data_IF_754383660952
#
_entry.id   IF_754383660952
#
_cell.length_a   1.000
_cell.length_b   1.000
_cell.length_c   1.000
_cell.angle_alpha   90.00
_cell.angle_beta   90.00
_cell.angle_gamma   90.00
#
_symmetry.space_group_name_H-M   'P 1'
#
loop_
_entity.id
_entity.type
_entity.pdbx_description
1 polymer ?
#
# COMPACT_ATOMS: atom_id res chain seq x y z
N UNK A 1 -14.54 -80.58 19.78
CA UNK A 1 -13.95 -79.60 18.66
C UNK A 1 -14.14 -78.17 19.17
N UNK A 2 -13.63 -77.51 19.84
CA UNK A 2 -13.64 -76.09 19.83
C UNK A 2 -13.20 -75.18 19.19
N UNK A 3 -14.61 -74.20 18.30
CA UNK A 3 -13.94 -73.21 17.91
C UNK A 3 -13.72 -72.28 18.58
N UNK A 4 -12.32 -71.82 18.77
CA UNK A 4 -12.38 -69.87 19.29
C UNK A 4 -12.54 -69.22 18.06
N UNK A 5 -12.93 -68.16 18.40
CA UNK A 5 -13.55 -67.13 17.44
C UNK A 5 -12.85 -66.20 18.03
N UNK A 6 -11.65 -65.28 17.85
CA UNK A 6 -10.89 -64.32 18.08
C UNK A 6 -11.99 -62.98 17.29
N UNK A 7 -12.68 -62.57 18.17
CA UNK A 7 -13.31 -60.82 17.59
C UNK A 7 -12.36 -59.82 17.79
N UNK A 8 -11.43 -59.10 17.12
CA UNK A 8 -10.90 -58.18 16.52
C UNK A 8 -11.57 -56.85 17.07
N UNK A 9 -12.02 -56.19 18.62
CA UNK A 9 -11.77 -55.53 18.80
C UNK A 9 -10.68 -54.28 17.93
N UNK A 10 -11.58 -53.37 16.56
CA UNK A 10 -11.12 -52.40 16.43
C UNK A 10 -11.21 -51.12 17.57
N UNK A 11 -10.29 -51.07 17.94
CA UNK A 11 -9.86 -49.60 18.92
C UNK A 11 -10.65 -48.66 17.66
N UNK A 12 -11.87 -47.48 17.82
CA UNK A 12 -11.71 -46.03 17.45
C UNK A 12 -10.63 -45.44 17.55
N UNK A 13 -10.11 -45.10 16.86
CA UNK A 13 -8.82 -44.26 16.51
C UNK A 13 -9.29 -43.33 17.22
N UNK A 14 -9.12 -42.33 17.92
CA UNK A 14 -9.03 -41.15 19.08
C UNK A 14 -8.88 -40.00 17.36
N UNK A 15 -9.31 -39.43 16.98
CA UNK A 15 -9.14 -38.47 15.72
C UNK A 15 -8.74 -37.45 16.56
N UNK A 16 -7.09 -36.54 16.74
CA UNK A 16 -6.69 -36.12 17.75
C UNK A 16 -7.84 -34.56 17.14
N UNK A 17 -8.33 -34.27 18.23
CA UNK A 17 -8.99 -32.59 18.36
C UNK A 17 -8.50 -31.71 17.93
N UNK A 18 -8.12 -31.02 16.85
CA UNK A 18 -7.37 -29.99 16.64
C UNK A 18 -7.37 -29.07 17.60
N UNK A 19 -6.70 -28.83 18.21
CA UNK A 19 -6.83 -27.67 19.36
C UNK A 19 -6.51 -26.53 19.55
N UNK A 20 -6.22 -26.20 17.74
CA UNK A 20 -5.62 -25.01 17.45
C UNK A 20 -6.66 -23.96 17.82
N UNK A 21 -6.62 -22.90 18.47
CA UNK A 21 -7.51 -21.32 18.60
C UNK A 21 -7.12 -20.61 17.68
N UNK A 22 -7.96 -20.11 16.82
CA UNK A 22 -7.82 -18.61 16.47
C UNK A 22 -8.73 -17.74 16.99
N UNK A 23 -7.93 -16.32 17.51
CA UNK A 23 -9.18 -15.83 18.19
C UNK A 23 -9.70 -14.48 16.82
N UNK A 24 -8.70 -14.30 15.76
CA UNK A 24 -8.97 -13.86 14.66
C UNK A 24 -10.01 -13.96 14.04
N UNK A 25 -10.34 -15.37 14.33
CA UNK A 25 -11.64 -16.19 13.76
C UNK A 25 -12.75 -15.97 14.66
N UNK A 26 -12.69 -15.88 15.67
CA UNK A 26 -13.61 -15.47 16.49
C UNK A 26 -14.70 -14.51 15.90
N UNK A 27 -16.38 -14.82 16.00
CA UNK A 27 -17.43 -13.76 15.09
C UNK A 27 -17.69 -12.87 16.33
N UNK A 28 -17.48 -13.38 17.33
CA UNK A 28 -17.54 -11.89 18.74
C UNK A 28 -16.44 -10.95 18.68
N UNK A 29 -15.49 -11.31 18.38
CA UNK A 29 -14.28 -10.15 17.88
C UNK A 29 -14.49 -9.91 17.12
N UNK A 30 -14.57 -10.22 16.60
CA UNK A 30 -14.80 -9.47 14.20
C UNK A 30 -15.87 -8.59 14.69
N UNK A 31 -17.30 -8.84 14.83
CA UNK A 31 -18.47 -7.80 15.66
C UNK A 31 -17.73 -6.84 16.59
N UNK A 32 -17.22 -7.01 17.19
CA UNK A 32 -16.73 -5.96 18.18
C UNK A 32 -15.87 -5.11 17.49
N UNK A 33 -14.78 -5.54 16.78
CA UNK A 33 -13.78 -4.90 15.68
C UNK A 33 -14.29 -4.00 14.83
N UNK A 34 -15.89 -4.42 14.05
CA UNK A 34 -16.07 -3.54 12.46
C UNK A 34 -15.96 -2.17 12.64
N UNK A 35 -16.92 -1.86 13.78
CA UNK A 35 -17.05 -0.22 13.66
C UNK A 35 -15.62 0.25 13.70
N UNK A 36 -14.46 0.10 14.47
CA UNK A 36 -13.19 0.46 14.60
C UNK A 36 -12.11 0.48 13.66
N UNK A 37 -12.56 -0.86 12.62
CA UNK A 37 -11.91 -1.15 11.67
C UNK A 37 -12.81 -0.17 10.56
N UNK A 38 -13.62 0.33 10.24
CA UNK A 38 -14.63 1.02 9.36
C UNK A 38 -14.30 2.33 9.64
N UNK A 39 -13.79 2.80 10.98
CA UNK A 39 -13.22 4.16 11.10
C UNK A 39 -12.22 4.32 11.09
N UNK A 40 -11.24 3.65 11.46
CA UNK A 40 -9.37 3.08 10.84
C UNK A 40 -9.44 3.75 9.54
N UNK A 41 -9.98 2.82 8.45
CA UNK A 41 -9.84 3.11 6.75
C UNK A 41 -10.93 4.79 6.93
N UNK A 42 -11.80 4.97 7.31
CA UNK A 42 -12.44 6.26 7.46
C UNK A 42 -11.55 7.32 7.61
N UNK A 43 -10.54 7.05 8.19
CA UNK A 43 -9.79 8.05 8.99
C UNK A 43 -9.85 8.90 9.83
N UNK A 44 -11.08 7.98 10.29
CA UNK A 44 -11.86 8.27 11.77
C UNK A 44 -10.79 7.98 13.40
N UNK A 45 -9.34 8.01 13.08
CA UNK A 45 -8.63 7.55 13.84
C UNK A 45 -9.16 7.66 15.62
N UNK A 46 -9.39 8.56 15.97
CA UNK A 46 -9.29 8.88 17.38
C UNK A 46 -10.37 8.26 17.52
N UNK A 47 -11.51 7.75 17.32
CA UNK A 47 -12.53 6.48 17.21
C UNK A 47 -11.62 4.83 17.29
N UNK A 48 -11.45 5.17 16.14
CA UNK A 48 -10.57 3.76 15.79
C UNK A 48 -10.07 3.34 17.27
N UNK A 49 -8.94 4.10 17.35
CA UNK A 49 -7.82 3.72 18.93
C UNK A 49 -8.54 3.65 19.68
N UNK A 50 -9.41 4.58 20.17
CA UNK A 50 -10.20 4.34 21.18
C UNK A 50 -10.86 3.03 21.69
N UNK A 51 -10.98 2.44 20.71
CA UNK A 51 -11.37 0.83 20.34
C UNK A 51 -10.26 -0.32 20.22
N UNK A 52 -9.06 0.69 19.60
CA UNK A 52 -7.93 -0.36 19.75
C UNK A 52 -7.44 -0.33 21.07
N UNK A 53 -7.81 0.74 22.17
CA UNK A 53 -6.89 0.61 23.27
C UNK A 53 -7.61 -0.25 24.14
N UNK A 54 -8.97 -0.08 24.02
CA UNK A 54 -9.85 -1.16 25.01
C UNK A 54 -9.99 -2.36 24.95
N UNK A 55 -9.62 -2.90 23.38
CA UNK A 55 -9.23 -4.56 22.90
C UNK A 55 -7.54 -4.63 23.52
N UNK A 56 -6.66 -3.21 23.50
CA UNK A 56 -5.63 -3.96 24.46
C UNK A 56 -5.88 -3.85 25.81
N UNK A 57 -6.95 -3.55 26.20
CA UNK A 57 -7.01 -3.81 28.04
C UNK A 57 -7.88 -5.39 27.90
N UNK A 58 -8.61 -5.56 27.04
CA UNK A 58 -9.67 -6.56 26.82
C UNK A 58 -8.81 -8.01 26.92
N UNK A 59 -7.93 -7.92 25.71
CA UNK A 59 -6.83 -8.99 24.84
C UNK A 59 -5.42 -8.19 25.24
N UNK A 60 -5.64 -7.92 26.48
CA UNK A 60 -3.88 -7.70 26.42
C UNK A 60 -2.19 -8.84 26.62
N UNK A 61 -2.77 -9.96 26.53
CA UNK A 61 -2.20 -11.63 26.02
C UNK A 61 -2.08 -11.31 24.44
N UNK A 62 -3.20 -11.02 24.04
CA UNK A 62 -2.63 -11.19 22.69
C UNK A 62 -2.43 -10.10 21.40
N UNK A 63 -1.55 -10.54 20.32
CA UNK A 63 -0.69 -9.56 19.36
C UNK A 63 -2.15 -8.42 18.54
N UNK A 64 -3.53 -9.36 18.75
CA UNK A 64 -3.93 -8.23 17.65
C UNK A 64 -4.38 -6.82 18.08
N UNK A 65 -4.71 -6.53 19.24
CA UNK A 65 -4.18 -5.14 19.52
C UNK A 65 -3.63 -4.26 19.34
N UNK A 66 -2.29 -4.71 19.82
CA UNK A 66 -1.57 -3.88 19.14
C UNK A 66 -1.06 -3.73 17.84
N UNK A 67 -0.94 -4.73 17.30
CA UNK A 67 -0.95 -4.93 15.01
C UNK A 67 -2.02 -3.74 15.06
N UNK A 68 -3.21 -3.82 15.28
CA UNK A 68 -4.54 -2.63 15.35
C UNK A 68 -4.09 -1.46 15.33
N UNK A 69 -3.31 -0.88 16.53
CA UNK A 69 -2.95 0.60 16.96
C UNK A 69 -1.57 0.39 15.73
N UNK A 70 -0.58 -0.18 15.41
CA UNK A 70 0.07 -0.02 14.90
C UNK A 70 -0.19 0.35 12.84
N UNK A 71 -1.55 -1.16 12.77
CA UNK A 71 -1.79 -0.44 11.63
C UNK A 71 -2.76 0.77 11.45
N UNK A 72 -3.20 1.65 12.38
CA UNK A 72 -3.57 2.98 12.40
C UNK A 72 -2.82 3.76 12.35
N UNK A 73 -1.08 3.53 12.86
CA UNK A 73 -0.09 4.42 12.29
C UNK A 73 0.47 4.44 11.04
N UNK A 74 0.33 2.77 10.41
CA UNK A 74 0.46 3.04 8.68
C UNK A 74 -0.29 3.67 7.86
N UNK A 75 -2.02 3.99 8.68
CA UNK A 75 -2.89 4.44 7.75
C UNK A 75 -2.45 5.88 8.02
N UNK A 76 -2.10 6.22 8.68
CA UNK A 76 -0.96 8.00 8.69
C UNK A 76 -0.10 7.85 7.94
N UNK A 77 0.58 7.40 7.69
CA UNK A 77 1.91 6.87 6.85
C UNK A 77 1.14 7.01 5.03
N UNK A 78 0.39 6.29 4.79
CA UNK A 78 -0.11 6.22 3.65
C UNK A 78 -0.07 7.14 2.79
N UNK A 79 -0.99 8.27 2.99
CA UNK A 79 -1.41 8.92 2.08
C UNK A 79 0.10 9.89 2.03
N UNK A 80 0.85 9.84 2.68
CA UNK A 80 2.20 10.47 2.23
C UNK A 80 3.28 10.22 3.06
N UNK A 81 3.68 9.12 2.23
CA UNK A 81 5.26 8.18 2.77
C UNK A 81 6.22 8.79 2.64
N UNK A 82 6.26 10.24 3.00
CA UNK A 82 7.34 10.95 2.78
C UNK A 82 7.75 11.68 4.22
N UNK A 83 6.47 11.66 4.39
CA UNK A 83 6.23 12.12 5.88
C UNK A 83 6.83 11.03 7.13
N UNK A 84 7.62 11.32 7.90
CA UNK A 84 8.17 10.63 8.54
C UNK A 84 7.79 10.47 10.32
N UNK A 85 6.90 11.33 10.37
CA UNK A 85 5.91 11.77 12.16
C UNK A 85 5.29 10.76 12.57
N UNK A 86 5.10 9.65 11.89
CA UNK A 86 4.30 8.35 12.07
C UNK A 86 5.26 7.25 12.40
N UNK A 87 6.70 7.10 11.82
CA UNK A 87 7.54 5.77 11.92
C UNK A 87 7.75 5.18 13.26
N UNK A 88 8.19 6.00 14.30
CA UNK A 88 8.53 5.79 15.77
C UNK A 88 7.88 4.65 16.30
N UNK A 89 6.42 5.47 16.13
CA UNK A 89 5.39 4.94 16.96
C UNK A 89 4.71 3.82 15.89
N UNK A 90 5.11 3.56 15.07
CA UNK A 90 4.54 2.53 14.20
C UNK A 90 5.22 1.38 14.57
N UNK A 91 6.63 1.35 14.38
CA UNK A 91 8.05 0.23 14.63
C UNK A 91 7.41 -0.20 16.47
N UNK A 92 7.34 0.87 17.00
CA UNK A 92 7.40 0.10 18.58
C UNK A 92 5.60 -0.34 18.69
N UNK A 93 4.67 0.09 17.84
CA UNK A 93 3.52 -0.99 18.16
C UNK A 93 3.92 -2.21 16.98
N UNK A 94 4.19 -2.40 16.14
CA UNK A 94 4.91 -3.67 15.18
C UNK A 94 5.81 -4.62 16.29
N UNK A 95 7.14 -3.77 17.11
CA UNK A 95 8.01 -4.31 17.94
C UNK A 95 6.92 -5.15 19.30
N UNK A 96 6.00 -3.91 19.45
CA UNK A 96 5.15 -4.59 20.42
C UNK A 96 4.37 -6.14 20.48
N UNK A 97 3.58 -5.98 19.23
CA UNK A 97 3.21 -7.09 18.01
C UNK A 97 3.91 -7.94 18.44
N UNK A 98 4.79 -8.37 17.95
CA UNK A 98 6.20 -9.57 18.19
C UNK A 98 6.39 -9.65 19.65
N UNK A 99 6.90 -9.07 19.77
CA UNK A 99 7.26 -9.24 21.50
C UNK A 99 5.69 -10.35 22.09
N UNK A 100 4.81 -9.97 22.08
CA UNK A 100 3.72 -10.78 22.91
C UNK A 100 3.41 -11.76 22.14
N UNK A 101 3.39 -11.26 20.57
CA UNK A 101 3.09 -13.10 19.64
C UNK A 101 4.49 -14.21 20.17
N UNK A 102 5.67 -13.67 20.42
CA UNK A 102 6.53 -14.76 20.69
C UNK A 102 6.90 -15.14 22.61
N UNK A 103 5.88 -14.26 22.73
CA UNK A 103 5.28 -14.65 24.36
C UNK A 103 4.14 -16.11 24.37
N UNK A 104 3.23 -15.77 22.93
CA UNK A 104 1.95 -16.49 23.20
C UNK A 104 2.72 -17.44 22.43
N UNK A 105 3.61 -17.39 21.18
CA UNK A 105 3.73 -18.79 20.50
C UNK A 105 4.86 -19.67 21.21
N UNK A 106 5.64 -19.01 22.21
CA UNK A 106 6.38 -20.42 23.21
C UNK A 106 5.67 -20.51 24.53
N UNK A 107 4.59 -20.41 25.08
CA UNK A 107 3.52 -20.39 26.21
C UNK A 107 2.87 -21.31 25.83
N UNK A 108 2.06 -21.50 24.92
CA UNK A 108 0.70 -21.69 24.34
C UNK A 108 0.51 -22.34 22.88
N UNK A 109 0.57 -23.56 23.05
CA UNK A 109 0.90 -24.25 21.50
C UNK A 109 -0.37 -24.29 20.94
N UNK A 110 -1.80 -23.95 21.41
CA UNK A 110 -2.42 -23.76 20.77
C UNK A 110 -3.45 -22.38 20.15
N UNK A 111 -2.64 -21.77 20.39
CA UNK A 111 -2.10 -20.42 19.76
C UNK A 111 -0.99 -19.76 19.30
N UNK A 112 -0.05 -21.51 18.44
CA UNK A 112 0.73 -21.03 17.93
C UNK A 112 0.90 -20.69 16.48
N UNK A 113 0.06 -20.78 15.79
CA UNK A 113 0.10 -20.60 14.17
C UNK A 113 -0.64 -19.05 13.97
N UNK A 114 -1.39 -18.58 15.02
CA UNK A 114 -2.31 -17.11 14.81
C UNK A 114 -1.18 -16.39 15.44
N UNK A 115 -0.34 -16.72 16.61
CA UNK A 115 0.72 -15.39 16.92
C UNK A 115 1.97 -15.78 15.86
N UNK A 116 2.37 -16.54 14.61
CA UNK A 116 3.34 -16.79 13.50
C UNK A 116 2.65 -15.61 12.92
N UNK A 117 1.00 -15.99 12.48
CA UNK A 117 0.48 -15.16 11.72
C UNK A 117 0.65 -13.50 11.94
N UNK A 118 1.07 -13.06 13.00
CA UNK A 118 1.25 -11.72 13.59
C UNK A 118 2.61 -11.62 13.74
N UNK A 119 3.37 -12.68 13.78
CA UNK A 119 5.10 -11.96 13.75
C UNK A 119 5.30 -11.84 12.14
N UNK A 120 4.59 -13.04 11.48
CA UNK A 120 4.96 -12.46 10.15
C UNK A 120 4.56 -11.03 9.39
N UNK A 121 3.17 -11.00 9.64
CA UNK A 121 2.40 -9.55 9.73
C UNK A 121 3.41 -8.55 10.26
N UNK A 122 3.38 -8.48 11.15
CA UNK A 122 4.34 -6.96 11.60
C UNK A 122 5.96 -6.52 11.33
N UNK A 123 6.38 -8.46 10.81
CA UNK A 123 7.87 -7.99 10.27
C UNK A 123 7.63 -8.01 8.99
N UNK A 124 6.67 -7.80 7.83
CA UNK A 124 6.16 -7.97 6.77
C UNK A 124 5.94 -6.01 6.48
N UNK A 125 5.15 -5.50 7.52
CA UNK A 125 5.39 -4.72 7.47
C UNK A 125 6.55 -3.69 7.83
N UNK A 126 6.99 -3.82 8.74
CA UNK A 126 8.37 -3.35 8.92
C UNK A 126 9.13 -3.67 7.82
N UNK A 127 9.38 -4.82 7.62
CA UNK A 127 9.97 -4.96 6.56
C UNK A 127 9.41 -3.71 4.75
N UNK A 128 8.19 -3.64 4.82
CA UNK A 128 7.70 -2.84 3.45
C UNK A 128 8.40 -1.33 4.41
N UNK A 129 8.23 -0.79 5.74
CA UNK A 129 8.48 0.62 5.95
C UNK A 129 10.18 0.77 5.26
N UNK A 130 10.59 0.22 6.09
CA UNK A 130 11.85 0.11 5.73
C UNK A 130 12.93 -0.04 4.20
N UNK A 131 11.94 -0.49 3.17
CA UNK A 131 12.65 -1.17 1.97
C UNK A 131 11.85 0.26 1.13
N UNK A 132 11.08 1.65 1.87
CA UNK A 132 10.78 2.65 1.07
C UNK A 132 11.88 3.63 0.72
N UNK A 133 11.46 3.89 -0.57
CA UNK A 133 12.89 4.80 -1.54
C UNK A 133 13.32 5.74 -0.46
N UNK A 134 12.31 6.34 0.20
CA UNK A 134 13.25 7.74 0.89
C UNK A 134 13.89 7.20 2.48
N UNK A 135 13.25 6.00 3.08
CA UNK A 135 13.68 5.49 3.72
C UNK A 135 15.10 4.53 3.93
N UNK A 136 15.15 3.43 2.51
CA UNK A 136 16.09 3.40 1.90
C UNK A 136 17.45 1.75 3.28
N UNK A 137 16.62 1.64 4.07
CA UNK A 137 16.93 0.68 5.27
C UNK A 137 17.20 -0.69 4.46
N UNK A 138 17.39 -0.78 3.59
CA UNK A 138 17.28 -2.34 2.89
C UNK A 138 18.21 -3.68 3.61
N UNK A 139 19.22 -3.46 4.49
CA UNK A 139 19.62 -4.44 5.29
C UNK A 139 18.53 -4.77 6.58
N UNK A 140 17.72 -3.60 7.15
CA UNK A 140 16.62 -3.77 8.31
C UNK A 140 15.41 -4.51 7.20
N UNK A 141 14.81 -4.21 5.98
CA UNK A 141 14.02 -4.54 5.08
C UNK A 141 13.90 -6.00 5.07
N UNK A 142 15.59 -6.66 4.76
CA UNK A 142 15.95 -7.68 4.42
C UNK A 142 15.59 -8.67 5.36
N UNK A 143 16.53 -8.07 6.64
CA UNK A 143 16.84 -9.07 8.17
C UNK A 143 15.15 -9.00 8.43
N UNK A 144 13.61 -8.51 8.27
CA UNK A 144 12.46 -8.29 8.70
C UNK A 144 12.07 -9.48 7.85
N UNK A 145 12.05 -9.33 6.09
CA UNK A 145 11.25 -10.02 5.35
C UNK A 145 12.35 -11.77 5.62
N UNK A 146 13.32 -11.79 5.80
CA UNK A 146 13.48 -13.12 6.08
C UNK A 146 13.03 -13.92 7.07
N UNK A 147 12.71 -12.70 8.47
CA UNK A 147 11.88 -13.49 10.05
C UNK A 147 10.76 -13.38 9.44
N UNK A 148 9.84 -12.73 8.29
CA UNK A 148 8.49 -12.63 7.79
C UNK A 148 8.17 -14.17 7.29
N UNK A 149 9.09 -14.59 6.60
CA UNK A 149 9.18 -15.86 5.99
C UNK A 149 9.30 -16.74 6.59
N UNK A 150 10.16 -17.08 7.70
CA UNK A 150 9.96 -17.73 8.54
C UNK A 150 8.72 -18.51 9.19
N UNK A 151 7.90 -17.03 9.40
CA UNK A 151 6.90 -17.63 10.48
C UNK A 151 5.72 -17.69 9.50
N UNK A 152 5.49 -17.32 8.27
CA UNK A 152 5.00 -17.28 6.83
C UNK A 152 4.65 -19.03 6.54
N UNK A 153 6.10 -19.65 6.68
CA UNK A 153 6.37 -21.31 6.53
C UNK A 153 5.77 -21.54 7.82
N UNK A 154 5.23 -21.37 8.98
CA UNK A 154 4.57 -22.46 9.69
C UNK A 154 3.14 -21.87 9.50
N UNK A 155 2.35 -21.08 9.12
CA UNK A 155 1.22 -20.79 9.05
C UNK A 155 0.71 -21.26 7.94
N UNK A 156 1.48 -22.42 6.63
CA UNK A 156 0.87 -23.08 5.24
C UNK A 156 0.16 -24.20 5.72
N UNK A 157 0.50 -24.67 6.81
CA UNK A 157 0.61 -26.14 7.30
C UNK A 157 -1.19 -25.71 7.54
N UNK A 158 -1.76 -24.69 7.83
CA UNK A 158 -3.02 -24.26 8.44
C UNK A 158 -3.71 -23.20 8.17
N UNK A 159 -3.34 -23.08 7.18
CA UNK A 159 -4.09 -21.83 6.03
C UNK A 159 -5.75 -22.10 5.47
N UNK A 160 -6.10 -23.69 6.01
CA UNK A 160 -7.06 -23.43 5.85
C UNK A 160 -8.24 -23.17 7.43
N UNK A 161 -7.43 -22.82 8.56
CA UNK A 161 -8.18 -22.02 9.73
C UNK A 161 -8.71 -21.13 9.59
N UNK A 162 -8.18 -20.20 8.61
CA UNK A 162 -8.75 -18.86 8.06
C UNK A 162 -8.03 -18.08 6.86
N UNK A 163 -8.80 -17.62 6.10
CA UNK A 163 -8.76 -16.92 4.75
C UNK A 163 -7.62 -15.55 5.36
N UNK A 164 -7.65 -15.30 6.77
CA UNK A 164 -6.62 -14.01 7.03
C UNK A 164 -5.04 -14.92 6.80
N UNK A 165 -4.93 -16.33 6.99
CA UNK A 165 -3.62 -16.79 7.16
C UNK A 165 -2.89 -16.83 6.01
N UNK A 166 -3.65 -16.64 4.28
CA UNK A 166 -3.57 -16.69 2.86
C UNK A 166 -2.39 -14.94 2.88
N UNK A 167 -2.93 -14.34 3.25
CA UNK A 167 -2.73 -13.04 3.04
C UNK A 167 -0.96 -12.59 2.86
N UNK A 168 -0.09 -13.04 3.78
CA UNK A 168 0.94 -13.00 3.95
C UNK A 168 1.81 -14.06 2.77
N UNK A 169 1.23 -15.31 2.71
CA UNK A 169 1.65 -16.61 1.29
C UNK A 169 1.18 -15.57 0.20
N UNK A 170 0.00 -15.45 -0.34
CA UNK A 170 0.12 -14.31 -1.37
C UNK A 170 0.56 -13.47 -2.10
N UNK A 171 0.91 -12.28 -1.46
CA UNK A 171 1.90 -11.36 -1.06
C UNK A 171 3.46 -12.38 -1.70
N UNK A 172 4.06 -13.05 -1.09
CA UNK A 172 5.03 -13.75 -1.13
C UNK A 172 5.28 -14.53 -2.65
N UNK A 173 4.11 -15.20 -2.99
CA UNK A 173 3.93 -15.92 -4.50
C UNK A 173 3.95 -14.96 -5.57
N UNK A 174 3.15 -14.22 -5.45
CA UNK A 174 3.33 -12.67 -6.00
C UNK A 174 5.09 -12.62 -6.29
N UNK A 175 5.35 -11.39 -5.21
CA UNK A 175 6.63 -10.81 -5.55
C UNK A 175 7.30 -11.17 -5.45
N UNK A 176 7.85 -12.23 -4.65
CA UNK A 176 9.07 -13.46 -5.43
C UNK A 176 9.36 -14.19 -6.91
N UNK A 177 8.22 -13.81 -7.62
CA UNK A 177 8.56 -13.87 -8.84
C UNK A 177 8.54 -12.42 -9.41
N UNK A 178 7.90 -11.34 -9.29
CA UNK A 178 7.87 -10.09 -9.80
C UNK A 178 9.54 -9.72 -9.82
N UNK A 179 10.21 -9.59 -8.41
CA UNK A 179 11.18 -9.38 -8.30
C UNK A 179 12.46 -9.86 -8.71
N UNK A 180 12.22 -11.08 -8.64
CA UNK A 180 13.38 -12.32 -9.62
C UNK A 180 13.30 -11.78 -10.96
N UNK A 181 11.96 -11.62 -12.04
CA UNK A 181 11.70 -10.59 -13.13
C UNK A 181 12.69 -9.20 -13.39
N UNK A 182 12.03 -8.51 -12.62
CA UNK A 182 12.50 -6.86 -12.93
C UNK A 182 13.99 -6.37 -12.29
N UNK A 183 14.16 -7.15 -11.34
CA UNK A 183 15.48 -7.27 -10.64
C UNK A 183 16.48 -8.07 -10.99
N UNK A 184 17.04 -8.56 -12.63
CA UNK A 184 17.73 -9.95 -12.10
C UNK A 184 19.18 -9.78 -11.20
N UNK A 185 20.05 -9.10 -11.28
CA UNK A 185 20.80 -8.51 -10.56
C UNK A 185 21.03 -9.24 -8.75
N UNK A 186 19.47 -9.57 -8.61
CA UNK A 186 19.40 -10.03 -7.29
C UNK A 186 19.29 -11.56 -6.98
N UNK A 187 18.82 -12.47 -8.58
CA UNK A 187 19.00 -13.58 -8.56
C UNK A 187 19.90 -14.46 -7.35
N UNK A 188 20.79 -14.18 -7.81
CA UNK A 188 22.02 -14.82 -6.83
C UNK A 188 21.74 -14.79 -5.34
N UNK A 189 20.64 -13.71 -5.04
CA UNK A 189 20.40 -13.52 -3.82
C UNK A 189 19.39 -14.13 -3.01
N UNK A 190 18.20 -14.73 -4.21
CA UNK A 190 16.55 -15.27 -4.13
C UNK A 190 16.64 -16.37 -4.14
N UNK A 191 18.18 -17.21 -4.88
CA UNK A 191 18.08 -18.56 -4.75
C UNK A 191 17.69 -19.38 -3.93
N UNK A 192 18.11 -18.78 -2.77
CA UNK A 192 17.60 -19.04 -1.29
C UNK A 192 16.47 -19.35 -0.85
N UNK A 193 15.67 -18.63 -1.77
CA UNK A 193 14.22 -18.43 -0.91
C UNK A 193 13.28 -19.24 -2.21
N UNK A 194 12.59 -20.22 -1.74
CA UNK A 194 11.59 -21.00 -2.70
C UNK A 194 10.77 -20.07 -3.81
N UNK A 195 10.44 -20.94 -4.78
CA UNK A 195 10.07 -20.15 -6.09
C UNK A 195 8.67 -19.71 -5.92
N UNK A 196 7.65 -18.72 -6.12
CA UNK A 196 6.40 -18.24 -5.78
C UNK A 196 5.90 -18.84 -7.27
N UNK A 197 4.76 -18.17 -7.14
CA UNK A 197 3.52 -18.30 -8.46
C UNK A 197 2.73 -17.00 -8.40
N UNK A 198 3.12 -16.66 -10.04
CA UNK A 198 1.92 -15.15 -9.51
C UNK A 198 0.36 -15.56 -9.55
N UNK A 199 0.00 -16.25 -10.14
CA UNK A 199 -1.24 -16.60 -10.64
C UNK A 199 -1.89 -17.54 -9.32
N UNK A 200 -1.16 -18.15 -8.47
CA UNK A 200 -1.57 -18.65 -7.24
C UNK A 200 -1.60 -17.73 -6.28
N UNK A 201 -0.57 -16.40 -6.31
CA UNK A 201 -0.69 -14.87 -5.26
C UNK A 201 -1.92 -14.05 -5.31
N UNK A 202 -2.25 -14.11 -6.72
CA UNK A 202 -3.43 -12.99 -7.30
C UNK A 202 -4.26 -13.66 -6.94
N UNK A 203 -4.43 -15.15 -6.89
CA UNK A 203 -5.72 -15.91 -6.88
C UNK A 203 -5.95 -16.21 -5.14
N UNK A 204 -5.11 -16.15 -4.18
CA UNK A 204 -5.22 -16.13 -2.97
C UNK A 204 -5.57 -14.59 -2.55
N UNK A 205 -5.18 -13.54 -3.11
CA UNK A 205 -5.13 -12.29 -2.64
C UNK A 205 -6.54 -11.95 -3.26
N UNK A 206 -7.37 -12.51 -4.21
CA UNK A 206 -8.57 -12.33 -4.07
C UNK A 206 -9.41 -12.99 -3.24
N UNK A 207 -9.11 -14.28 -2.92
CA UNK A 207 -9.64 -15.38 -1.87
C UNK A 207 -9.84 -14.40 -0.52
N UNK A 208 -8.55 -13.74 -0.40
CA UNK A 208 -8.68 -13.10 0.84
C UNK A 208 -9.41 -11.45 1.03
N UNK A 209 -9.12 -11.47 -0.33
CA UNK A 209 -9.99 -9.67 -0.52
C UNK A 209 -11.52 -10.15 -0.28
N UNK A 210 -12.63 -10.94 -0.16
CA UNK A 210 -13.67 -11.09 -0.04
C UNK A 210 -14.00 -12.20 0.64
N UNK A 211 -13.10 -13.33 1.56
CA UNK A 211 -13.38 -13.87 2.58
C UNK A 211 -12.81 -13.56 3.94
N UNK A 212 -11.64 -12.69 3.94
CA UNK A 212 -10.96 -12.30 5.29
C UNK A 212 -11.73 -11.20 5.79
N UNK A 213 -11.53 -10.97 7.01
CA UNK A 213 -11.72 -9.69 7.80
C UNK A 213 -11.27 -8.94 8.36
N UNK A 214 -10.25 -9.15 8.90
CA UNK A 214 -8.89 -8.09 8.88
C UNK A 214 -7.95 -7.81 8.06
N UNK A 215 -7.56 -8.45 6.92
CA UNK A 215 -6.56 -8.14 6.17
C UNK A 215 -7.61 -8.12 4.38
N UNK A 216 -8.61 -8.07 4.46
CA UNK A 216 -9.47 -7.88 3.41
C UNK A 216 -9.41 -6.62 2.58
N UNK A 217 -9.13 -5.58 3.32
CA UNK A 217 -9.01 -4.17 2.88
C UNK A 217 -7.38 -3.63 2.30
N UNK A 218 -6.53 -4.53 3.06
CA UNK A 218 -5.19 -4.57 2.85
C UNK A 218 -4.97 -5.68 1.53
N UNK A 219 -5.71 -6.93 1.11
CA UNK A 219 -5.53 -7.49 -0.30
C UNK A 219 -6.59 -6.69 -0.78
N UNK A 220 -6.95 -6.16 -1.18
CA UNK A 220 -7.75 -4.84 -2.39
C UNK A 220 -6.91 -3.98 -2.48
N UNK A 221 -6.43 -3.42 -1.50
CA UNK A 221 -5.19 -2.14 -1.86
C UNK A 221 -3.91 -2.91 -2.40
N UNK A 222 -3.40 -3.97 -2.04
CA UNK A 222 -2.18 -5.42 -2.91
C UNK A 222 -2.88 -5.66 -4.80
N UNK A 223 -4.49 -5.92 -4.99
CA UNK A 223 -4.75 -6.42 -6.01
C UNK A 223 -4.89 -5.19 -6.47
N UNK A 224 -5.48 -3.39 -6.04
CA UNK A 224 -5.27 -2.37 -6.87
C UNK A 224 -3.86 -2.11 -7.41
N UNK A 225 -3.30 -2.40 -6.58
CA UNK A 225 -1.58 -1.60 -6.99
C UNK A 225 -0.96 -2.82 -7.84
N UNK A 226 -0.97 -3.65 -7.64
CA UNK A 226 -0.65 -5.04 -8.78
C UNK A 226 -1.23 -5.11 -10.04
N UNK A 227 -2.98 -4.81 -9.80
CA UNK A 227 -3.06 -4.51 -11.16
C UNK A 227 -2.80 -3.49 -12.32
N UNK A 228 -2.97 -2.24 -11.45
CA UNK A 228 -2.47 -0.85 -12.07
C UNK A 228 -0.45 -1.10 -12.26
N UNK A 229 0.05 -1.49 -11.90
CA UNK A 229 1.11 -0.88 -11.81
C UNK A 229 2.60 -2.32 -12.08
N UNK A 230 1.54 -3.35 -12.38
CA UNK A 230 2.73 -4.63 -12.43
C UNK A 230 2.40 -5.42 -13.68
N UNK A 231 0.77 -5.57 -13.84
CA UNK A 231 -0.58 -6.26 -14.44
C UNK A 231 -0.69 -5.40 -15.37
N UNK A 232 -0.83 -4.40 -15.36
CA UNK A 232 -1.32 -3.49 -16.84
C UNK A 232 -2.52 -3.51 -16.48
N UNK A 233 -3.43 -4.16 -15.86
CA UNK A 233 -4.94 -4.48 -15.81
C UNK A 233 -5.49 -2.93 -15.01
N UNK A 234 -5.92 -2.11 -15.65
CA UNK A 234 -6.39 -0.77 -15.24
C UNK A 234 -7.76 -0.97 -14.94
N UNK A 235 -8.54 -1.78 -15.79
CA UNK A 235 -10.69 -1.83 -15.53
C UNK A 235 -10.46 -2.67 -14.16
N UNK A 236 -9.54 -3.73 -13.44
CA UNK A 236 -9.61 -4.04 -12.55
C UNK A 236 -9.10 -3.19 -11.49
N UNK A 237 -8.19 -2.12 -11.67
CA UNK A 237 -7.48 -1.45 -10.97
C UNK A 237 -8.88 -0.16 -10.35
N UNK A 238 -9.49 0.06 -11.87
CA UNK A 238 -10.64 0.88 -11.30
C UNK A 238 -11.80 0.53 -10.38
N UNK A 239 -11.92 -0.73 -10.87
CA UNK A 239 -12.98 -1.32 -10.10
C UNK A 239 -13.14 -1.57 -8.82
N UNK A 240 -11.64 -1.99 -8.26
CA UNK A 240 -11.32 -2.06 -6.84
C UNK A 240 -11.19 -0.38 -6.49
N UNK A 241 -10.47 0.82 -7.18
CA UNK A 241 -10.71 1.78 -6.48
C UNK A 241 -12.21 2.24 -6.16
N UNK A 242 -12.35 2.07 -7.13
CA UNK A 242 -14.31 3.00 -6.78
C UNK A 242 -14.87 2.50 -5.97
N UNK A 243 -14.61 0.89 -5.58
CA UNK A 243 -15.01 0.54 -3.94
C UNK A 243 -15.00 0.76 -3.22
N UNK A 244 -13.06 0.76 -3.36
CA UNK A 244 -12.07 1.43 -1.87
C UNK A 244 -12.97 2.85 -1.41
N UNK A 245 -13.02 3.82 -2.43
CA UNK A 245 -13.04 5.06 -2.24
C UNK A 245 -14.70 5.33 -1.85
N UNK A 246 -15.28 4.56 -2.49
CA UNK A 246 -17.21 4.71 -2.10
C UNK A 246 -17.37 3.77 -0.46
N UNK A 247 -16.60 2.92 -0.40
CA UNK A 247 -16.55 2.55 0.99
C UNK A 247 -16.12 3.05 2.27
N UNK A 248 -14.91 4.14 1.47
CA UNK A 248 -14.40 4.42 2.86
C UNK A 248 -14.08 6.57 2.25
N UNK A 249 -14.92 6.85 2.22
CA UNK A 249 -14.79 8.05 1.53
C UNK A 249 -14.22 9.26 2.31
N UNK A 250 -13.86 8.78 3.39
CA UNK A 250 -12.93 9.84 3.98
C UNK A 250 -11.51 9.59 3.65
N UNK A 251 -10.93 8.90 2.95
CA UNK A 251 -9.38 8.14 3.04
C UNK A 251 -8.99 8.62 1.67
N UNK A 252 -7.88 9.88 2.14
CA UNK A 252 -7.68 10.43 0.93
C UNK A 252 -6.41 9.29 0.10
N UNK A 253 -5.81 8.48 0.44
CA UNK A 253 -5.43 7.51 -0.58
C UNK A 253 -6.68 7.19 -1.25
N UNK A 254 -7.34 6.10 -0.98
CA UNK A 254 -8.49 5.81 -2.03
C UNK A 254 -8.66 6.47 -2.67
N UNK A 255 -9.37 8.03 -2.55
CA UNK A 255 -9.86 8.94 -3.63
C UNK A 255 -8.70 9.70 -3.97
N UNK A 256 -7.40 9.81 -4.21
CA UNK A 256 -6.67 9.86 -4.78
C UNK A 256 -6.18 9.34 -5.88
N UNK A 257 -6.32 7.95 -5.61
CA UNK A 257 -5.94 6.23 -6.11
C UNK A 257 -7.04 6.40 -7.05
N UNK A 258 -8.14 6.60 -6.67
CA UNK A 258 -9.10 6.30 -7.65
C UNK A 258 -9.67 7.40 -8.49
N UNK A 259 -9.13 9.03 -8.71
CA UNK A 259 -8.96 9.90 -9.11
C UNK A 259 -7.73 9.64 -10.17
N UNK A 260 -6.71 9.03 -10.19
CA UNK A 260 -5.99 8.55 -10.75
C UNK A 260 -6.37 7.58 -11.88
N UNK A 261 -6.81 6.20 -11.08
CA UNK A 261 -7.13 5.72 -12.47
C UNK A 261 -8.49 5.92 -13.46
N UNK A 262 -9.35 6.96 -12.74
CA UNK A 262 -10.57 7.78 -14.02
C UNK A 262 -9.39 8.55 -14.87
N UNK A 263 -8.33 9.21 -14.53
CA UNK A 263 -7.09 9.80 -15.43
C UNK A 263 -6.85 8.82 -16.16
N UNK A 264 -6.28 7.67 -16.23
CA UNK A 264 -5.55 6.37 -16.35
C UNK A 264 -6.23 6.02 -17.79
N UNK A 265 -7.83 5.79 -17.30
CA UNK A 265 -8.38 4.95 -18.13
C UNK A 265 -9.41 6.13 -19.42
N UNK A 266 -9.15 7.66 -19.20
CA UNK A 266 -9.48 8.98 -20.27
C UNK A 266 -11.27 9.30 -19.39
N UNK A 267 -11.38 8.65 -18.28
CA UNK A 267 -12.74 9.16 -17.80
C UNK A 267 -13.02 10.87 -17.09
N UNK A 268 -12.81 11.54 -17.72
CA UNK A 268 -12.42 13.21 -17.85
C UNK A 268 -13.14 13.71 -16.79
N UNK A 269 -14.74 13.54 -17.22
CA UNK A 269 -15.56 14.10 -16.56
C UNK A 269 -15.76 13.76 -14.94
N UNK A 270 -15.73 12.35 -14.48
CA UNK A 270 -15.15 11.68 -13.39
C UNK A 270 -14.30 12.12 -12.70
N UNK A 271 -13.03 12.72 -13.10
CA UNK A 271 -11.42 12.87 -12.72
C UNK A 271 -11.85 13.85 -12.07
N UNK A 272 -12.31 14.68 -13.04
CA UNK A 272 -12.52 16.81 -12.99
C UNK A 272 -12.98 16.56 -11.88
N UNK A 273 -14.13 16.07 -11.61
CA UNK A 273 -15.25 16.57 -10.30
C UNK A 273 -14.27 15.60 -9.38
N UNK A 274 -13.46 14.87 -9.29
CA UNK A 274 -13.21 13.94 -7.73
C UNK A 274 -11.49 14.84 -7.49
N UNK A 275 -10.90 14.99 -8.97
CA UNK A 275 -10.04 15.90 -8.18
C UNK A 275 -9.94 17.39 -7.46
N UNK A 276 -11.09 18.41 -7.80
CA UNK A 276 -11.58 19.34 -7.64
C UNK A 276 -11.81 19.04 -6.22
N UNK A 277 -13.02 18.27 -5.83
CA UNK A 277 -13.34 17.49 -4.68
C UNK A 277 -11.73 17.24 -3.60
N UNK A 278 -11.08 16.33 -4.05
CA UNK A 278 -9.15 16.56 -3.50
C UNK A 278 -9.19 18.24 -3.23
N UNK A 279 -8.80 18.88 -3.55
CA UNK A 279 -8.64 20.46 -3.62
C UNK A 279 -9.48 20.66 -2.70
N UNK A 280 -10.90 20.80 -2.59
CA UNK A 280 -11.61 21.21 -1.37
C UNK A 280 -11.25 20.57 -0.12
N UNK A 281 -11.41 19.91 -0.06
CA UNK A 281 -10.67 18.76 0.97
C UNK A 281 -9.48 19.37 1.37
N UNK A 282 -8.53 19.51 0.67
CA UNK A 282 -7.05 20.10 1.27
C UNK A 282 -7.30 21.45 1.75
N UNK A 283 -8.04 22.19 1.41
CA UNK A 283 -9.01 23.92 1.50
C UNK A 283 -9.36 23.89 2.82
N UNK A 284 -10.22 22.50 3.24
CA UNK A 284 -11.36 22.65 3.97
C UNK A 284 -10.06 22.31 5.56
N UNK A 285 -8.86 21.56 5.14
CA UNK A 285 -8.04 20.66 6.26
C UNK A 285 -8.26 19.50 7.00
N UNK A 286 -8.96 18.74 5.50
CA UNK A 286 -9.67 17.93 6.37
C UNK A 286 -8.53 16.45 6.60
N UNK A 287 -8.59 15.96 7.51
CA UNK A 287 -7.41 14.70 7.89
C UNK A 287 -6.91 13.67 6.80
N UNK A 288 -5.24 14.16 6.46
CA UNK A 288 -4.82 13.26 5.49
C UNK A 288 -4.81 13.44 4.09
N UNK A 289 -5.86 15.32 3.91
CA UNK A 289 -5.73 15.72 2.27
C UNK A 289 -4.46 16.51 2.44
N UNK A 290 -3.88 16.26 1.97
CA UNK A 290 -2.08 16.88 1.56
C UNK A 290 -1.63 17.31 0.70
N UNK A 291 -0.74 18.14 0.68
CA UNK A 291 0.27 18.38 -0.35
C UNK A 291 0.28 16.99 -1.40
N UNK A 292 0.65 15.98 -0.91
CA UNK A 292 1.21 14.91 -1.66
C UNK A 292 -0.44 14.77 -2.78
N UNK A 293 -1.75 14.57 -2.10
CA UNK A 293 -2.69 14.39 -3.14
C UNK A 293 -3.53 15.43 -3.86
N UNK A 294 -2.85 16.72 -3.28
CA UNK A 294 -2.93 17.97 -4.27
C UNK A 294 -2.13 17.67 -5.34
N UNK A 295 -1.08 17.23 -5.09
CA UNK A 295 -0.12 17.36 -6.39
C UNK A 295 -0.54 16.50 -7.49
N UNK A 296 -1.44 14.78 -7.63
CA UNK A 296 -1.93 14.79 -8.15
C UNK A 296 -3.26 15.11 -8.83
N UNK A 297 -4.04 15.60 -8.16
CA UNK A 297 -5.28 16.25 -8.59
C UNK A 297 -5.09 17.76 -9.64
N UNK A 298 -4.11 18.34 -8.98
CA UNK A 298 -4.11 19.72 -9.65
C UNK A 298 -3.20 19.17 -10.60
N UNK A 299 -2.41 18.42 -11.06
CA UNK A 299 -1.28 17.59 -12.36
C UNK A 299 -3.01 17.07 -13.32
N UNK A 300 -3.43 16.55 -13.08
CA UNK A 300 -4.62 15.90 -13.90
C UNK A 300 -5.61 17.40 -13.75
N UNK A 301 -5.91 18.02 -13.11
CA UNK A 301 -6.82 19.46 -13.76
C UNK A 301 -5.37 20.27 -14.73
N UNK A 302 -4.37 20.37 -14.90
CA UNK A 302 -3.56 20.84 -15.88
C UNK A 302 -3.63 20.29 -16.59
N UNK A 303 -3.40 18.93 -16.47
CA UNK A 303 -3.60 18.16 -18.13
C UNK A 303 -4.83 18.53 -19.07
N UNK A 304 -5.88 17.99 -18.69
CA UNK A 304 -7.30 18.60 -18.59
C UNK A 304 -7.79 20.52 -19.21
N UNK A 305 -6.95 21.25 -18.58
CA UNK A 305 -6.92 22.43 -18.95
C UNK A 305 -6.22 22.72 -20.27
N UNK A 306 -4.97 22.08 -20.73
CA UNK A 306 -4.09 22.18 -22.16
C UNK A 306 -5.19 21.20 -22.68
N UNK A 307 -5.72 20.20 -23.22
CA UNK A 307 -6.54 19.44 -23.45
C UNK A 307 -7.93 20.10 -24.18
N UNK A 308 -8.23 21.29 -23.33
CA UNK A 308 -9.02 21.82 -23.63
C UNK A 308 -9.24 23.08 -23.86
N UNK A 309 -7.59 23.34 -24.22
CA UNK A 309 -7.13 24.76 -24.71
C UNK A 309 -7.45 25.75 -23.70
N UNK A 310 -7.50 25.47 -22.51
CA UNK A 310 -7.76 26.77 -21.20
C UNK A 310 -6.24 26.96 -20.75
N UNK A 311 -5.52 27.84 -21.59
CA UNK A 311 -4.25 27.81 -20.80
C UNK A 311 -3.60 28.41 -19.50
N UNK A 312 -4.96 29.42 -19.18
CA UNK A 312 -4.83 29.98 -17.59
C UNK A 312 -4.88 28.77 -16.84
N UNK A 313 -6.15 28.64 -17.19
CA UNK A 313 -6.68 27.29 -16.10
C UNK A 313 -5.40 26.34 -15.96
N UNK A 314 -4.68 25.31 -16.96
CA UNK A 314 -3.73 24.37 -17.29
C UNK A 314 -2.73 25.18 -16.42
N UNK A 315 -2.20 26.70 -16.61
CA UNK A 315 -1.32 27.00 -15.73
C UNK A 315 -0.99 27.56 -14.49
N UNK A 316 -2.27 27.43 -14.00
CA UNK A 316 -2.45 27.46 -12.63
C UNK A 316 -2.39 26.71 -11.85
N UNK A 317 -2.98 25.17 -12.59
CA UNK A 317 -3.02 23.92 -11.75
C UNK A 317 -1.68 23.37 -12.00
N UNK A 318 -0.56 23.38 -12.72
CA UNK A 318 0.42 23.41 -12.94
C UNK A 318 1.85 24.22 -12.01
N UNK A 319 1.29 25.21 -11.84
CA UNK A 319 1.98 26.06 -10.53
C UNK A 319 1.59 25.18 -9.52
N UNK A 320 0.47 25.00 -9.19
CA UNK A 320 0.04 24.31 -8.05
C UNK A 320 0.43 22.96 -7.82
N UNK A 321 0.56 22.18 -9.06
CA UNK A 321 1.33 20.85 -8.53
C UNK A 321 2.99 21.31 -8.28
N UNK A 322 3.70 22.20 -9.04
CA UNK A 322 4.43 22.52 -8.19
C UNK A 322 4.94 22.61 -6.89
N UNK A 323 3.92 23.33 -6.49
CA UNK A 323 3.95 24.21 -5.66
C UNK A 323 3.76 23.04 -3.95
N UNK A 324 2.54 22.13 -4.37
CA UNK A 324 2.48 20.59 -3.63
C UNK A 324 3.78 20.03 -3.68
N UNK A 325 4.09 19.53 -4.64
CA UNK A 325 5.74 19.09 -4.98
C UNK A 325 6.79 19.65 -4.01
N UNK A 326 7.30 20.91 -4.20
CA UNK A 326 8.08 21.13 -3.17
C UNK A 326 8.08 21.23 -1.85
N UNK A 327 6.47 21.68 -1.71
CA UNK A 327 6.04 21.18 0.10
C UNK A 327 6.09 19.77 0.23
N UNK A 328 6.31 18.93 -0.07
CA UNK A 328 6.64 17.44 0.52
C UNK A 328 7.92 17.05 -0.55
N UNK A 329 8.64 17.79 -1.00
CA UNK A 329 10.12 17.52 -1.01
C UNK A 329 10.21 16.47 -2.66
N UNK A 330 9.11 16.12 -2.87
CA UNK A 330 8.98 15.38 -4.25
C UNK A 330 8.88 15.93 -5.58
N UNK A 331 10.32 16.47 -5.41
CA UNK A 331 10.70 17.41 -6.81
C UNK A 331 11.28 16.27 -7.69
N UNK A 332 11.60 15.44 -7.69
CA UNK A 332 12.04 14.31 -9.08
C UNK A 332 10.77 13.59 -9.52
N UNK A 333 9.37 13.83 -8.64
CA UNK A 333 8.23 13.45 -9.22
C UNK A 333 7.78 13.15 -10.88
N UNK A 334 7.60 12.48 -11.37
CA UNK A 334 7.00 12.67 -13.13
C UNK A 334 6.26 13.94 -12.71
N UNK A 335 5.10 14.07 -11.87
CA UNK A 335 4.19 15.25 -12.05
C UNK A 335 4.57 16.48 -11.53
N UNK A 336 5.90 16.76 -11.06
CA UNK A 336 6.59 17.84 -10.96
C UNK A 336 6.71 18.15 -12.23
N UNK A 337 7.94 17.10 -12.48
CA UNK A 337 8.79 17.44 -14.07
C UNK A 337 8.23 17.51 -15.11
N UNK A 338 6.90 17.29 -15.41
CA UNK A 338 5.96 17.49 -16.43
C UNK A 338 5.60 18.65 -16.15
N UNK A 339 5.11 19.36 -14.47
CA UNK A 339 4.25 20.75 -14.96
C UNK A 339 5.48 21.78 -15.16
N UNK A 340 6.82 21.20 -14.85
CA UNK A 340 7.68 22.32 -14.64
C UNK A 340 8.27 22.43 -16.81
N UNK A 341 7.51 21.40 -17.46
CA UNK A 341 7.60 20.97 -19.05
C UNK A 341 6.62 21.82 -19.29
N UNK A 342 5.33 21.53 -19.32
CA UNK A 342 4.28 22.24 -19.66
C UNK A 342 4.54 24.06 -19.34
N UNK A 343 4.84 24.52 -17.94
CA UNK A 343 5.11 25.82 -17.80
C UNK A 343 5.76 26.57 -18.62
N UNK A 344 7.10 25.63 -18.68
CA UNK A 344 8.55 26.34 -19.48
C UNK A 344 7.72 26.23 -21.35
N UNK A 345 6.69 25.78 -21.72
CA UNK A 345 6.20 25.39 -23.02
C UNK A 345 5.30 26.93 -23.19
N UNK A 346 4.63 26.99 -22.13
CA UNK A 346 3.50 27.78 -21.99
C UNK A 346 4.22 29.50 -21.94
N UNK A 347 5.83 29.41 -21.09
CA UNK A 347 6.42 30.77 -21.62
C UNK A 347 6.82 31.36 -22.93
N UNK A 348 7.34 29.50 -23.27
CA UNK A 348 8.05 29.84 -24.92
C UNK A 348 7.03 30.64 -25.50
N UNK A 349 5.97 29.84 -25.97
CA UNK A 349 4.39 30.36 -26.42
C UNK A 349 4.12 31.69 -26.47
N UNK A 350 4.57 32.49 -25.53
CA UNK A 350 3.92 33.91 -24.94
C UNK A 350 5.79 34.46 -25.40
N UNK A 351 6.46 33.94 -25.96
CA UNK A 351 8.00 34.59 -26.12
C UNK A 351 8.42 35.33 -25.19
N UNK A 352 8.31 34.48 -24.09
CA UNK A 352 9.24 34.92 -22.54
C UNK A 352 10.15 33.75 -22.77
N UNK A 353 11.20 33.29 -23.52
CA UNK A 353 12.54 32.44 -23.61
C UNK A 353 13.21 32.69 -22.24
N UNK A 354 13.45 33.52 -21.28
CA UNK A 354 13.99 34.01 -20.13
C UNK A 354 13.23 32.96 -18.99
N UNK A 355 12.20 32.71 -19.27
CA UNK A 355 11.23 31.97 -18.52
C UNK A 355 11.27 30.29 -18.75
N UNK A 356 10.72 30.42 -20.06
CA UNK A 356 10.45 29.04 -20.70
C UNK A 356 12.18 28.18 -20.14
N UNK A 357 13.34 28.92 -20.37
CA UNK A 357 14.96 28.23 -19.96
C UNK A 357 14.90 27.81 -18.54
N UNK A 358 14.78 28.76 -17.54
CA UNK A 358 14.64 28.27 -16.34
C UNK A 358 13.84 27.08 -15.73
N UNK A 359 12.53 26.89 -16.52
CA UNK A 359 11.96 25.89 -16.40
C UNK A 359 12.55 24.50 -16.82
N UNK A 360 13.15 24.95 -18.04
CA UNK A 360 13.54 23.34 -18.64
C UNK A 360 15.03 23.12 -18.06
N UNK A 361 15.36 24.61 -17.13
CA UNK A 361 16.75 24.03 -16.37
C UNK A 361 16.78 23.42 -15.26
N UNK A 362 16.17 23.50 -14.93
CA UNK A 362 15.12 23.51 -13.28
C UNK A 362 14.34 21.14 -13.54
N UNK A 363 14.02 20.85 -14.88
CA UNK A 363 14.06 20.01 -15.04
C UNK A 363 15.02 19.40 -15.11
N UNK A 364 16.19 19.55 -16.18
CA UNK A 364 17.72 18.84 -16.35
C UNK A 364 18.27 18.54 -14.85
N UNK A 365 18.26 19.74 -14.02
CA UNK A 365 18.50 19.74 -12.81
C UNK A 365 17.86 18.06 -11.23
N UNK A 366 16.73 18.55 -11.72
CA UNK A 366 16.29 17.48 -10.79
C UNK A 366 15.64 15.86 -11.71
N UNK A 367 15.54 16.05 -12.75
CA UNK A 367 15.12 14.59 -13.34
C UNK A 367 17.09 13.63 -13.81
N UNK A 368 16.81 12.37 -13.66
CA UNK A 368 17.71 11.74 -13.84
C UNK A 368 17.98 11.42 -15.36
N UNK A 369 19.61 11.42 -15.79
CA UNK A 369 19.70 11.67 -17.30
C UNK A 369 19.03 10.44 -17.93
N UNK A 370 18.69 9.61 -17.67
CA UNK A 370 17.95 8.57 -18.41
C UNK A 370 16.21 9.04 -18.08
N UNK A 371 16.18 9.60 -17.68
CA UNK A 371 14.60 9.85 -17.74
C UNK A 371 13.97 10.36 -19.07
N UNK A 372 13.16 10.25 -19.33
CA UNK A 372 12.30 11.11 -20.81
C UNK A 372 12.01 12.45 -20.62
N UNK A 373 11.82 12.85 -19.39
CA UNK A 373 11.67 14.39 -18.84
C UNK A 373 13.22 15.22 -19.26
N UNK A 374 14.25 14.45 -18.81
CA UNK A 374 15.60 15.03 -18.62
C UNK A 374 15.82 15.20 -20.44
N UNK A 375 15.86 14.35 -21.02
CA UNK A 375 15.38 14.32 -22.80
C UNK A 375 15.05 15.34 -23.03
N UNK A 376 14.03 15.57 -22.92
CA UNK A 376 12.56 16.22 -23.57
C UNK A 376 12.87 17.64 -23.00
N UNK A 377 13.34 17.86 -21.66
CA UNK A 377 14.00 19.53 -21.28
C UNK A 377 15.16 19.60 -22.00
N UNK A 378 16.18 18.84 -22.14
CA UNK A 378 17.63 19.24 -23.29
C UNK A 378 17.37 19.60 -24.79
N UNK A 379 16.53 18.50 -25.25
CA UNK A 379 15.96 18.97 -26.78
C UNK A 379 15.31 20.55 -26.32
N UNK A 380 14.20 20.81 -25.63
CA UNK A 380 13.67 22.48 -25.82
C UNK A 380 14.60 23.02 -25.30
N UNK A 381 15.45 23.14 -24.66
CA UNK A 381 16.61 24.00 -24.30
C UNK A 381 17.54 24.01 -25.58
N UNK A 382 17.74 23.32 -26.37
CA UNK A 382 18.56 23.33 -27.81
C UNK A 382 17.67 23.91 -28.44
N UNK A 383 16.35 23.68 -28.65
CA UNK A 383 15.69 24.64 -30.07
C UNK A 383 15.42 26.22 -29.06
N UNK A 384 15.42 26.42 -28.59
CA UNK A 384 15.43 28.06 -27.29
C UNK A 384 16.61 28.82 -27.88
N UNK A 385 17.50 27.81 -27.92
CA UNK A 385 19.02 28.25 -28.32
C UNK A 385 19.20 28.72 -30.20
N UNK A 386 18.48 28.00 -30.93
CA UNK A 386 18.56 27.44 -32.69
C UNK A 386 17.64 28.73 -32.67
N UNK A 387 16.54 29.56 -32.20
CA UNK A 387 15.37 30.46 -32.49
C UNK A 387 15.93 31.68 -32.22
N UNK A 388 17.21 32.05 -31.54
CA UNK A 388 17.98 33.33 -32.09
C UNK A 388 18.48 33.57 -32.91
#
# INVERSE_FOLDING_TARGET
>A
MLCFVFSFLSSPGQEKKDTTIILISNIAVQLEATQALNDLYNFKFAKAEQQFRWFKQKYAWHPLPYFLLGLSDWWKIMPSIENRGHDDRFLAYMDSTIMVAENLHKRYPEYRIEAAFFMAAAYGFKGRLYSDEDRKEWRKAALAGKRALKYLEECKEMDYLSPELLFGDALYHYFSVWVREDYPALKPLLCFFPQGDKALGLKQLREVSYNAFYTRTEAMVWLMRIYNSYENNNDQALQISEYLYKTYPDNPYFHRYYARMLYTKGMFGDMERESKAILTRIDSGDIGYEATSGRYAAFFLGQLGEFRRKTDDARKYYELTVQFAEETGATKSGYYLYSLIALGEMANQRGDKAVARKYFEEVRKKADRKDEAFKDAKRRLKNLDKGD
#
